data_IF_326952400139
#
_entry.id   IF_326952400139
#
_cell.length_a   1.000
_cell.length_b   1.000
_cell.length_c   1.000
_cell.angle_alpha   90.00
_cell.angle_beta   90.00
_cell.angle_gamma   90.00
#
_symmetry.space_group_name_H-M   'P 1'
#
loop_
_entity.id
_entity.type
_entity.pdbx_description
1 polymer ?
#
# COMPACT_ATOMS: atom_id res chain seq x y z
N UNK A 1 -12.84 -22.50 9.01
CA UNK A 1 -12.03 -22.14 7.89
C UNK A 1 -11.66 -23.76 6.85
N UNK A 2 -11.19 -24.58 7.29
CA UNK A 2 -11.45 -25.76 6.08
C UNK A 2 -12.52 -26.19 5.57
N UNK A 3 -13.88 -25.61 6.00
CA UNK A 3 -15.00 -26.45 5.55
C UNK A 3 -15.19 -25.03 4.64
N UNK A 4 -15.09 -23.70 4.66
CA UNK A 4 -15.58 -22.53 4.24
C UNK A 4 -15.32 -22.48 2.80
N UNK A 5 -15.91 -21.90 1.60
CA UNK A 5 -15.71 -22.03 0.61
C UNK A 5 -14.51 -20.37 0.49
N UNK A 6 -14.45 -19.89 1.24
CA UNK A 6 -13.76 -18.69 1.10
C UNK A 6 -13.30 -17.92 2.73
N UNK A 7 -12.26 -17.45 2.78
CA UNK A 7 -12.39 -17.13 4.14
C UNK A 7 -11.47 -15.59 4.09
N UNK A 8 -12.53 -14.61 4.43
CA UNK A 8 -12.18 -12.82 4.86
C UNK A 8 -11.54 -13.27 6.07
N UNK A 9 -10.27 -12.73 5.59
CA UNK A 9 -8.97 -12.03 6.83
C UNK A 9 -8.95 -10.75 7.16
N UNK A 10 -9.59 -9.95 7.84
CA UNK A 10 -9.28 -8.79 8.53
C UNK A 10 -8.34 -8.40 9.33
N UNK A 11 -7.10 -7.89 8.91
CA UNK A 11 -6.00 -7.32 9.50
C UNK A 11 -6.27 -5.98 9.92
N UNK A 12 -5.23 -5.41 10.42
CA UNK A 12 -4.58 -3.87 9.97
C UNK A 12 -3.41 -3.65 12.02
N UNK A 13 -3.63 -1.96 11.45
CA UNK A 13 -3.10 -1.57 12.65
C UNK A 13 -4.49 -1.07 13.21
N UNK A 14 -3.87 -0.14 14.47
CA UNK A 14 -4.79 0.60 15.35
C UNK A 14 -4.07 2.22 15.75
N UNK A 15 -4.61 3.45 16.21
CA UNK A 15 -4.46 4.27 16.26
C UNK A 15 -3.50 4.70 17.55
N UNK A 16 -3.15 3.20 18.32
CA UNK A 16 -2.24 3.09 19.83
C UNK A 16 -0.40 3.43 19.49
N UNK A 17 -0.45 4.10 20.15
CA UNK A 17 1.08 4.74 20.70
C UNK A 17 2.18 3.92 19.97
N UNK A 18 3.07 3.88 18.86
CA UNK A 18 3.93 2.44 18.48
C UNK A 18 3.61 1.96 17.25
N UNK A 19 2.24 2.14 16.92
CA UNK A 19 1.29 1.74 15.80
C UNK A 19 1.58 2.25 14.78
N UNK A 20 0.02 3.24 14.75
CA UNK A 20 -0.40 4.00 13.57
C UNK A 20 -0.62 5.25 14.22
N UNK A 21 0.22 6.09 15.02
CA UNK A 21 -0.50 7.58 15.51
C UNK A 21 0.65 8.39 15.35
N UNK A 22 0.40 9.67 15.59
CA UNK A 22 1.10 10.83 15.29
C UNK A 22 2.53 11.14 16.67
N UNK A 23 1.81 10.33 17.89
CA UNK A 23 2.70 10.73 18.92
C UNK A 23 3.97 9.36 19.08
N UNK A 24 4.21 8.30 18.72
CA UNK A 24 5.44 7.51 18.55
C UNK A 24 5.10 6.88 16.77
N UNK A 25 5.79 6.62 16.44
CA UNK A 25 6.16 6.13 15.16
C UNK A 25 6.23 4.39 15.52
N UNK A 26 6.37 3.39 14.06
CA UNK A 26 6.42 2.44 14.13
C UNK A 26 7.49 1.81 14.18
N UNK A 27 8.14 0.67 14.97
CA UNK A 27 9.74 0.58 15.28
C UNK A 27 9.99 -0.17 14.09
N UNK A 28 8.59 -0.83 13.42
CA UNK A 28 9.08 -2.08 12.27
C UNK A 28 7.79 -1.70 11.20
N UNK A 29 7.73 -1.89 10.03
CA UNK A 29 6.48 -2.40 9.06
C UNK A 29 5.79 -3.83 9.16
N UNK A 30 6.21 -4.71 10.10
CA UNK A 30 5.15 -5.98 10.44
C UNK A 30 4.07 -5.67 11.16
N UNK A 31 2.95 -6.39 11.19
CA UNK A 31 1.97 -6.48 11.64
C UNK A 31 1.68 -6.73 13.09
N UNK A 32 1.28 -6.41 13.73
CA UNK A 32 1.54 -6.58 14.84
C UNK A 32 0.32 -7.87 16.06
N UNK A 33 0.65 -8.43 16.96
CA UNK A 33 0.06 -9.42 17.35
C UNK A 33 0.01 -10.77 16.91
N UNK A 34 1.06 -11.27 16.30
CA UNK A 34 1.10 -12.15 15.18
C UNK A 34 0.62 -12.33 14.15
N UNK A 35 0.02 -11.26 13.57
CA UNK A 35 -1.15 -11.37 12.37
C UNK A 35 -0.72 -12.21 11.04
N UNK A 36 0.66 -11.87 11.30
CA UNK A 36 1.35 -12.72 10.09
C UNK A 36 1.10 -13.97 10.16
N UNK A 37 1.51 -14.86 11.06
CA UNK A 37 1.41 -15.76 11.86
C UNK A 37 -0.24 -16.21 11.44
N UNK A 38 -1.28 -15.27 11.68
CA UNK A 38 -2.57 -15.87 11.23
C UNK A 38 -2.77 -16.26 10.22
N UNK A 39 -2.54 -15.24 9.32
CA UNK A 39 -2.41 -15.35 7.74
C UNK A 39 -1.63 -16.58 7.18
N UNK A 40 -0.25 -16.95 7.85
CA UNK A 40 0.36 -18.33 7.49
C UNK A 40 -0.42 -19.73 7.65
N UNK A 41 -1.01 -19.98 8.59
CA UNK A 41 -2.04 -20.92 9.48
C UNK A 41 -3.32 -20.78 8.82
N UNK A 42 -4.15 -19.91 8.32
CA UNK A 42 -5.25 -19.79 7.58
C UNK A 42 -5.18 -20.05 6.17
N UNK A 43 -4.12 -20.11 5.23
CA UNK A 43 -3.74 -20.43 4.23
C UNK A 43 -3.54 -21.57 4.13
N UNK A 44 -2.82 -22.14 5.15
CA UNK A 44 -2.32 -23.76 5.23
C UNK A 44 -3.91 -24.39 5.46
N UNK A 45 -4.96 -23.92 5.62
CA UNK A 45 -6.52 -24.69 5.65
C UNK A 45 -7.05 -24.22 4.81
N UNK A 46 -7.09 -23.41 4.29
CA UNK A 46 -8.05 -22.92 3.42
C UNK A 46 -7.06 -21.79 2.27
N UNK A 47 -6.36 -22.60 1.04
CA UNK A 47 -5.51 -21.34 0.22
C UNK A 47 -6.83 -20.17 0.04
N UNK A 48 -8.07 -20.13 -0.25
CA UNK A 48 -9.16 -19.65 -0.68
C UNK A 48 -9.27 -18.18 0.14
N UNK A 49 -8.23 -17.23 0.82
CA UNK A 49 -7.79 -16.50 1.73
C UNK A 49 -7.51 -15.44 1.04
N UNK A 50 -8.88 -14.05 1.79
CA UNK A 50 -8.84 -12.41 0.88
C UNK A 50 -8.55 -11.96 1.99
N UNK A 51 -7.02 -11.41 1.95
CA UNK A 51 -6.92 -10.51 3.04
C UNK A 51 -7.57 -8.61 2.64
N UNK A 52 -7.96 -8.34 3.80
CA UNK A 52 -8.72 -6.73 3.89
C UNK A 52 -7.57 -6.26 5.15
N UNK A 53 -6.82 -5.50 4.20
CA UNK A 53 -5.86 -4.80 5.00
C UNK A 53 -6.59 -3.40 5.72
N UNK A 54 -6.74 -3.36 7.20
CA UNK A 54 -6.76 -1.47 7.95
C UNK A 54 -5.87 -1.23 8.35
N UNK A 55 -5.01 -0.06 7.39
CA UNK A 55 -4.21 0.41 8.16
C UNK A 55 -3.75 1.72 7.48
N UNK A 56 -2.87 2.95 7.74
CA UNK A 56 -3.01 4.11 7.47
C UNK A 56 -1.52 4.55 6.73
N UNK A 57 -0.97 3.44 7.11
CA UNK A 57 0.49 3.42 6.34
C UNK A 57 0.83 1.99 6.18
N UNK A 58 2.16 1.93 5.13
CA UNK A 58 2.24 0.53 4.87
C UNK A 58 2.63 0.07 5.74
N UNK A 59 2.93 -1.78 5.22
CA UNK A 59 2.94 -2.78 6.34
C UNK A 59 3.81 -3.66 5.47
N UNK A 60 4.34 -4.32 6.25
CA UNK A 60 5.49 -5.26 5.09
C UNK A 60 4.40 -6.56 5.21
N UNK A 61 4.42 -7.29 4.18
CA UNK A 61 3.42 -8.47 3.71
C UNK A 61 4.33 -9.70 3.30
N UNK A 62 5.15 -10.10 3.64
CA UNK A 62 6.09 -11.35 3.98
C UNK A 62 5.47 -12.75 3.32
N UNK A 63 3.46 -12.90 3.27
CA UNK A 63 3.09 -13.39 2.56
C UNK A 63 1.96 -13.07 1.12
N UNK A 64 2.56 -11.75 0.93
CA UNK A 64 2.22 -11.54 -0.18
C UNK A 64 1.39 -12.11 -1.63
N UNK A 65 2.41 -12.96 -1.72
CA UNK A 65 2.47 -14.05 -2.67
C UNK A 65 1.76 -15.31 -2.70
N UNK A 66 1.89 -15.39 -1.50
CA UNK A 66 0.79 -16.42 -1.27
C UNK A 66 -0.94 -16.73 -1.20
N UNK A 67 -1.19 -14.90 -1.11
CA UNK A 67 -2.49 -14.53 -1.00
C UNK A 67 -3.18 -14.29 -2.34
N UNK A 68 -4.39 -14.94 -2.53
CA UNK A 68 -5.11 -14.61 -3.74
C UNK A 68 -5.21 -13.39 -4.12
N UNK A 69 -5.76 -12.67 -3.22
CA UNK A 69 -6.72 -11.12 -3.18
C UNK A 69 -6.31 -10.56 -1.90
N UNK A 70 -5.68 -9.45 -1.98
CA UNK A 70 -5.77 -8.39 -1.27
C UNK A 70 -6.11 -6.97 -1.55
N UNK A 71 -6.91 -6.78 -0.39
CA UNK A 71 -7.88 -5.20 -0.42
C UNK A 71 -7.48 -4.80 0.60
N UNK A 72 -6.66 -3.57 0.40
CA UNK A 72 -6.05 -1.82 1.26
C UNK A 72 -7.08 -0.78 1.40
N UNK A 73 -7.66 -0.96 2.44
CA UNK A 73 -8.84 -0.11 3.14
C UNK A 73 -8.38 1.02 3.69
N UNK A 74 -7.51 0.86 3.94
CA UNK A 74 -6.97 2.57 5.05
C UNK A 74 -7.96 2.28 6.46
N UNK A 75 -7.81 3.25 6.64
CA UNK A 75 -9.44 3.50 7.07
C UNK A 75 -10.32 3.84 7.02
N UNK A 76 -11.42 2.96 6.23
CA UNK A 76 -12.65 3.60 5.87
C UNK A 76 -13.86 4.32 6.29
N UNK A 77 -13.27 4.58 7.63
CA UNK A 77 -14.84 5.30 8.42
C UNK A 77 -15.99 4.52 8.54
N UNK A 78 -16.76 5.30 8.61
CA UNK A 78 -17.88 4.87 9.22
C UNK A 78 -18.68 3.93 8.48
N UNK A 79 -18.47 4.15 7.18
CA UNK A 79 -19.47 3.10 5.89
C UNK A 79 -18.63 1.96 5.67
N UNK A 80 -17.03 1.82 6.39
CA UNK A 80 -16.06 1.02 5.83
C UNK A 80 -16.64 -0.54 5.47
N UNK A 81 -17.70 -1.09 6.38
CA UNK A 81 -18.13 -2.09 6.55
C UNK A 81 -18.87 -2.39 5.49
N UNK A 82 -19.88 -1.57 4.83
CA UNK A 82 -20.99 -1.60 3.40
C UNK A 82 -19.96 -1.27 1.93
N UNK A 83 -19.02 -0.87 2.40
CA UNK A 83 -17.84 -0.34 1.24
C UNK A 83 -17.18 -1.51 0.44
N UNK A 84 -16.45 -2.13 1.91
CA UNK A 84 -15.67 -3.04 2.33
C UNK A 84 -16.64 -4.32 1.14
N UNK A 85 -17.97 -5.04 1.53
CA UNK A 85 -19.04 -5.77 1.08
C UNK A 85 -19.13 -5.17 0.10
N UNK A 86 -19.49 -4.17 -0.37
CA UNK A 86 -19.98 -4.27 -2.18
C UNK A 86 -18.49 -4.49 -2.75
N UNK A 87 -17.58 -3.92 -2.66
CA UNK A 87 -15.91 -4.55 -3.34
C UNK A 87 -16.10 -5.85 -3.03
N UNK A 88 -16.44 -6.80 -2.46
CA UNK A 88 -15.83 -7.77 -2.19
C UNK A 88 -17.03 -8.90 -2.91
N UNK A 89 -18.59 -8.50 -2.81
CA UNK A 89 -19.18 -9.07 -3.67
C UNK A 89 -19.25 -8.37 -5.21
N UNK A 90 -18.82 -7.76 -5.74
CA UNK A 90 -19.02 -6.89 -6.80
C UNK A 90 -20.02 -5.99 -7.15
N UNK A 91 -20.45 -5.43 -6.27
CA UNK A 91 -21.39 -4.69 -6.46
C UNK A 91 -21.31 -3.44 -6.89
N UNK A 92 -19.43 -2.96 -6.60
CA UNK A 92 -18.53 -1.62 -7.03
C UNK A 92 -17.26 -2.20 -7.60
N UNK A 93 -16.84 -1.64 -8.26
CA UNK A 93 -15.85 -2.18 -8.79
C UNK A 93 -14.63 -1.12 -7.99
N UNK A 94 -13.22 -2.28 -7.76
CA UNK A 94 -12.43 -1.30 -7.19
C UNK A 94 -11.55 -0.13 -8.25
N UNK A 95 -11.24 0.93 -7.64
CA UNK A 95 -10.76 2.19 -8.58
C UNK A 95 -9.61 2.64 -8.21
N UNK A 96 -9.10 2.77 -6.79
CA UNK A 96 -8.58 2.60 -5.60
C UNK A 96 -6.76 2.47 -6.47
N UNK A 97 -6.01 3.82 -6.16
CA UNK A 97 -4.85 3.28 -6.67
C UNK A 97 -3.64 3.86 -5.41
N UNK A 98 -2.72 2.40 -5.28
CA UNK A 98 -1.83 3.19 -3.33
C UNK A 98 -1.11 4.73 -4.01
N UNK A 99 -1.40 5.33 -2.75
CA UNK A 99 -0.90 6.92 -3.19
C UNK A 99 0.18 6.96 -2.04
N UNK A 100 1.02 5.77 -2.13
CA UNK A 100 2.64 5.57 -1.79
C UNK A 100 3.33 4.04 -2.25
N UNK A 101 4.64 4.00 -2.03
CA UNK A 101 5.19 3.03 -2.22
C UNK A 101 5.07 1.91 -1.25
N UNK A 102 4.61 1.02 -1.27
CA UNK A 102 5.02 -0.40 -0.37
C UNK A 102 6.17 -0.92 -0.28
N UNK A 103 7.24 -0.44 0.70
CA UNK A 103 8.57 -1.32 0.71
C UNK A 103 8.42 -2.99 1.07
N UNK A 104 9.16 -3.58 0.65
CA UNK A 104 9.47 -4.85 1.15
C UNK A 104 9.82 -5.26 2.81
N UNK A 105 10.95 -3.87 2.77
CA UNK A 105 11.20 -3.69 4.22
C UNK A 105 11.39 -2.71 4.71
N UNK A 106 11.87 -1.98 6.08
CA UNK A 106 11.81 -1.07 6.40
C UNK A 106 13.37 0.03 6.05
N UNK A 107 14.68 -0.90 5.48
CA UNK A 107 15.42 -0.66 4.94
C UNK A 107 15.76 0.14 3.44
N UNK A 108 14.19 -0.48 2.81
CA UNK A 108 13.73 0.35 1.13
C UNK A 108 13.71 1.42 1.55
N UNK A 109 13.04 2.11 2.58
CA UNK A 109 12.51 3.24 2.89
C UNK A 109 14.06 4.34 2.82
N UNK A 110 13.52 5.47 1.65
CA UNK A 110 14.96 6.49 1.87
C UNK A 110 15.25 7.60 3.21
N UNK A 111 13.88 7.66 4.26
CA UNK A 111 14.36 8.21 5.21
C UNK A 111 14.89 7.13 6.16
N UNK A 112 15.37 5.93 6.03
CA UNK A 112 16.03 5.15 6.85
C UNK A 112 17.49 4.50 6.12
N UNK A 113 18.04 5.28 5.21
CA UNK A 113 19.04 5.50 4.66
C UNK A 113 20.47 5.44 5.49
N UNK A 114 19.63 6.73 6.32
CA UNK A 114 21.07 6.70 7.55
C UNK A 114 20.77 7.38 8.63
N UNK A 115 21.26 7.91 10.05
CA UNK A 115 20.79 8.39 11.39
C UNK A 115 20.53 9.87 11.12
N UNK A 116 21.42 9.96 10.29
CA UNK A 116 21.01 11.91 9.73
C UNK A 116 20.02 11.98 9.40
N UNK A 117 19.16 11.35 8.00
CA UNK A 117 17.91 11.08 7.75
C UNK A 117 16.84 10.83 8.51
N UNK A 118 17.13 10.12 9.13
CA UNK A 118 15.96 9.47 10.31
C UNK A 118 16.48 8.71 11.21
N UNK A 119 16.27 9.13 12.77
CA UNK A 119 15.44 10.07 13.36
C UNK A 119 16.18 11.78 13.17
N UNK A 120 17.27 11.45 12.90
CA UNK A 120 18.27 12.80 12.84
C UNK A 120 19.08 12.85 14.27
N UNK A 121 19.34 13.72 14.76
CA UNK A 121 20.20 14.07 16.13
C UNK A 121 19.71 15.03 17.09
N UNK A 122 18.50 14.62 17.49
CA UNK A 122 17.69 15.91 18.12
C UNK A 122 17.62 17.00 17.83
N UNK A 123 18.79 17.57 17.05
CA UNK A 123 18.89 19.15 16.38
C UNK A 123 18.28 19.19 15.14
N UNK A 124 18.60 18.39 14.38
CA UNK A 124 18.42 18.59 12.81
C UNK A 124 18.32 17.26 12.49
N UNK A 125 17.81 17.29 11.32
CA UNK A 125 17.03 15.96 10.05
C UNK A 125 17.19 16.78 9.37
N UNK A 126 18.00 15.88 7.40
CA UNK A 126 18.74 16.14 7.09
C UNK A 126 18.55 15.30 5.88
N UNK A 127 17.95 16.15 4.70
CA UNK A 127 17.23 15.13 3.59
C UNK A 127 18.34 14.56 2.43
N UNK A 128 18.94 14.08 2.82
CA UNK A 128 20.09 13.88 2.29
C UNK A 128 19.62 13.05 0.87
N UNK A 129 18.46 12.37 0.49
CA UNK A 129 17.67 11.96 -0.57
C UNK A 129 17.55 13.05 -1.59
N UNK A 130 17.51 14.00 -1.02
CA UNK A 130 16.72 15.52 -2.01
C UNK A 130 15.69 15.22 -2.37
N UNK A 131 15.47 14.81 -3.68
CA UNK A 131 14.11 14.99 -4.66
C UNK A 131 13.85 13.38 -4.49
N UNK A 132 14.72 12.46 -4.54
CA UNK A 132 14.20 11.21 -4.78
C UNK A 132 13.72 10.28 -3.18
N UNK A 133 12.70 11.12 -3.10
CA UNK A 133 11.59 10.49 -2.13
C UNK A 133 10.78 9.38 -2.82
N UNK A 134 9.80 9.05 -1.92
CA UNK A 134 8.96 7.58 -2.51
C UNK A 134 9.66 6.95 -3.76
N UNK A 135 8.77 6.72 -4.82
CA UNK A 135 8.64 6.16 -5.95
C UNK A 135 10.38 6.90 -6.41
N UNK A 136 10.11 7.62 -6.71
CA UNK A 136 11.64 7.88 -6.99
C UNK A 136 13.44 7.52 -6.67
N UNK A 137 12.85 7.24 -5.46
CA UNK A 137 13.71 6.18 -4.73
C UNK A 137 14.03 4.99 -5.24
N UNK A 138 13.28 4.42 -5.46
CA UNK A 138 12.93 2.98 -5.54
C UNK A 138 13.06 3.10 -7.06
N UNK A 139 12.84 3.60 -7.84
CA UNK A 139 13.56 3.64 -9.33
C UNK A 139 14.93 4.16 -9.32
N UNK A 140 15.57 5.11 -8.66
CA UNK A 140 16.77 5.59 -8.59
C UNK A 140 17.81 4.41 -8.11
N UNK A 141 17.49 3.45 -7.23
CA UNK A 141 18.15 2.85 -6.73
C UNK A 141 17.71 1.09 -7.32
N UNK A 142 16.68 0.90 -8.52
CA UNK A 142 17.15 -0.51 -8.44
C UNK A 142 15.97 -0.95 -7.60
N UNK A 143 15.34 -0.95 -6.77
CA UNK A 143 14.50 -1.29 -5.43
C UNK A 143 13.38 -1.59 -6.04
N UNK A 144 12.93 -3.34 -6.39
CA UNK A 144 11.76 -3.76 -6.30
C UNK A 144 10.82 -3.43 -4.90
N UNK A 145 9.99 -2.41 -5.37
CA UNK A 145 8.74 -2.43 -4.35
C UNK A 145 7.66 -3.91 -4.05
N UNK A 146 7.49 -4.06 -2.68
CA UNK A 146 6.25 -5.03 -2.73
C UNK A 146 5.00 -4.50 -3.43
N UNK A 147 4.19 -2.88 -3.16
CA UNK A 147 3.48 -2.39 -4.36
C UNK A 147 3.97 -1.18 -4.54
N UNK A 148 4.11 -0.94 -5.83
CA UNK A 148 4.15 0.67 -6.57
C UNK A 148 3.55 0.88 -5.99
N UNK A 149 4.01 3.01 -6.19
CA UNK A 149 2.66 4.03 -6.46
C UNK A 149 1.94 3.60 -7.22
N UNK A 150 1.02 4.33 -7.09
CA UNK A 150 -0.31 4.11 -8.24
C UNK A 150 -1.38 2.74 -8.36
N UNK A 151 0.03 1.77 -8.14
CA UNK A 151 -0.38 0.15 -8.00
C UNK A 151 -2.44 0.24 -7.31
N UNK A 152 -2.60 -0.47 -8.23
CA UNK A 152 -4.44 -1.11 -7.81
C UNK A 152 -4.67 -1.61 -8.65
N UNK A 153 -5.38 -2.80 -8.47
CA UNK A 153 -6.14 -3.37 -9.53
C UNK A 153 -7.55 -3.15 -9.97
N UNK A 154 -8.47 -3.45 -10.85
CA UNK A 154 -10.01 -3.48 -11.29
C UNK A 154 -10.34 -5.18 -11.49
N UNK A 155 -11.18 -5.22 -11.22
CA UNK A 155 -12.38 -6.18 -11.64
C UNK A 155 -12.67 -5.79 -13.25
N UNK A 156 -12.32 -5.14 -14.08
CA UNK A 156 -12.42 -4.65 -15.41
C UNK A 156 -11.09 -4.53 -16.01
N UNK A 157 -11.09 -4.69 -17.38
CA UNK A 157 -9.60 -3.95 -18.03
C UNK A 157 -10.05 -2.71 -18.89
N UNK A 158 -9.03 -1.98 -19.11
CA UNK A 158 -9.04 -0.51 -19.74
C UNK A 158 -8.21 -0.74 -20.89
N UNK A 159 -9.00 -0.38 -22.16
CA UNK A 159 -8.11 0.06 -23.54
C UNK A 159 -8.30 1.63 -23.58
N UNK A 160 -6.87 2.13 -23.73
CA UNK A 160 -6.97 3.69 -24.32
C UNK A 160 -6.78 3.67 -25.97
N UNK A 161 -7.24 3.95 -26.53
CA UNK A 161 -7.72 4.34 -28.02
C UNK A 161 -7.64 5.78 -28.53
N UNK A 162 -7.74 5.96 -29.64
CA UNK A 162 -7.84 7.27 -30.72
C UNK A 162 -6.81 8.43 -29.58
N UNK A 163 -5.57 8.19 -29.12
CA UNK A 163 -5.45 9.59 -28.15
C UNK A 163 -5.18 10.55 -29.68
N UNK A 164 -5.38 11.76 -29.41
CA UNK A 164 -5.67 13.01 -30.80
C UNK A 164 -4.75 14.06 -29.81
N UNK A 165 -4.20 15.04 -30.47
CA UNK A 165 -3.79 15.82 -29.90
C UNK A 165 -3.89 16.89 -30.92
N UNK A 166 -4.87 18.14 -30.74
CA UNK A 166 -5.18 19.66 -31.29
C UNK A 166 -3.96 19.96 -32.07
N UNK A 167 -2.57 19.50 -31.69
CA UNK A 167 -1.58 20.25 -32.45
C UNK A 167 -0.44 19.10 -31.87
N UNK A 168 0.67 19.52 -32.91
CA UNK A 168 1.57 18.79 -32.34
C UNK A 168 2.40 19.34 -31.87
N UNK A 169 2.82 20.96 -31.82
CA UNK A 169 3.50 21.94 -31.32
C UNK A 169 2.82 22.98 -30.65
N UNK A 170 3.15 23.41 -29.54
CA UNK A 170 3.08 24.12 -28.70
C UNK A 170 3.44 25.13 -27.79
N UNK A 171 3.50 26.47 -27.60
CA UNK A 171 3.93 27.30 -27.17
C UNK A 171 3.41 27.56 -25.42
N UNK A 172 4.14 28.23 -25.15
CA UNK A 172 3.52 28.80 -23.56
C UNK A 172 2.30 29.40 -23.75
N UNK A 173 1.03 29.26 -23.04
CA UNK A 173 0.29 29.87 -23.19
C UNK A 173 -0.88 28.62 -24.19
N UNK A 174 -0.63 28.35 -25.06
CA UNK A 174 -1.18 27.82 -26.11
C UNK A 174 -2.17 26.78 -24.80
N UNK A 175 -3.51 26.45 -25.48
CA UNK A 175 -4.19 25.45 -24.84
C UNK A 175 -4.43 24.25 -25.61
N UNK A 176 -4.10 23.40 -24.90
CA UNK A 176 -3.71 21.87 -25.72
C UNK A 176 -5.57 21.06 -25.51
N UNK A 177 -5.79 20.37 -26.40
CA UNK A 177 -7.08 19.44 -26.14
C UNK A 177 -6.80 18.41 -26.50
#
# INVERSE_FOLDING_TARGET
>A
PATADAVLLFLGLSHRPGLDSEVKDKASLALPWQQDELVRRTLAVNPNTIVVLLAGSPVAMPWADDVPAILACWYPGMEGGTAIARLLFGDTNPSGKLPVTFPKTLADSPAHCSSRTFPGDRRSVHYDEELFVGYRHFYRQEIEPLFAFGHGLSYTDFAYTNLHLSTNCATAGDTLV
#
